data_IF_551286398608
#
_entry.id   IF_551286398608
#
_cell.length_a   1.000
_cell.length_b   1.000
_cell.length_c   1.000
_cell.angle_alpha   90.00
_cell.angle_beta   90.00
_cell.angle_gamma   90.00
#
_symmetry.space_group_name_H-M   'P 1'
#
loop_
_entity.id
_entity.type
_entity.pdbx_description
1 polymer ?
#
# COMPACT_ATOMS: atom_id res chain seq x y z
N UNK A 1 7.10 20.48 24.08
CA UNK A 1 6.37 22.15 24.16
C UNK A 1 6.93 23.45 23.99
N UNK A 2 6.77 23.85 22.65
CA UNK A 2 7.12 25.22 22.40
C UNK A 2 5.70 25.43 22.06
N UNK A 3 5.77 26.80 23.19
CA UNK A 3 4.56 27.89 22.92
C UNK A 3 5.01 28.79 21.46
N UNK A 4 4.21 28.62 20.43
CA UNK A 4 4.52 29.28 19.05
C UNK A 4 3.03 30.15 19.90
N UNK A 5 3.52 31.47 20.58
CA UNK A 5 2.96 32.08 20.46
C UNK A 5 2.87 33.61 19.82
N UNK A 6 2.51 32.81 18.60
CA UNK A 6 1.92 33.82 18.00
C UNK A 6 0.67 35.18 18.51
N UNK A 7 1.26 36.35 18.61
CA UNK A 7 0.69 37.53 19.52
C UNK A 7 -0.38 37.79 19.17
N UNK A 8 -1.30 37.19 18.99
CA UNK A 8 -2.40 37.88 19.23
C UNK A 8 -2.76 39.04 19.79
N UNK A 9 -3.12 40.01 19.09
CA UNK A 9 -2.95 41.69 19.72
C UNK A 9 -4.46 41.56 20.13
N UNK A 10 -4.81 41.00 21.72
CA UNK A 10 -5.69 41.21 22.63
C UNK A 10 -6.61 42.86 22.41
N UNK A 11 -7.52 42.89 21.96
CA UNK A 11 -8.55 44.07 22.25
C UNK A 11 -8.93 44.21 23.40
N UNK A 12 -9.22 45.34 24.65
CA UNK A 12 -10.05 45.58 25.60
C UNK A 12 -11.29 46.33 25.16
N UNK A 13 -12.38 45.77 25.59
CA UNK A 13 -14.22 45.59 25.17
C UNK A 13 -14.75 45.94 26.32
N UNK A 14 -15.36 47.19 26.34
CA UNK A 14 -16.41 47.25 27.48
C UNK A 14 -17.53 46.34 27.65
N UNK A 15 -17.47 45.41 28.27
CA UNK A 15 -19.30 44.29 28.55
C UNK A 15 -20.00 45.81 29.58
N UNK A 16 -21.43 45.40 28.68
CA UNK A 16 -21.84 46.19 29.58
C UNK A 16 -23.47 45.13 30.04
N UNK A 17 -23.95 45.10 30.92
CA UNK A 17 -24.85 43.94 31.51
C UNK A 17 -25.89 44.42 32.34
N UNK A 18 -27.23 45.04 31.91
CA UNK A 18 -28.36 45.24 32.23
C UNK A 18 -29.33 44.82 33.18
N UNK A 19 -29.07 44.79 34.11
CA UNK A 19 -30.28 44.12 34.98
C UNK A 19 -31.11 44.69 36.26
N UNK A 20 -32.96 44.05 36.01
CA UNK A 20 -33.01 44.99 37.01
C UNK A 20 -33.45 44.46 38.72
N UNK A 21 -33.14 44.91 39.64
CA UNK A 21 -33.17 44.52 41.03
C UNK A 21 -34.76 45.18 42.14
N UNK A 22 -36.20 44.65 41.51
CA UNK A 22 -37.05 45.36 42.20
C UNK A 22 -37.32 46.69 41.05
N UNK A 23 -37.74 47.68 41.49
CA UNK A 23 -37.83 49.12 41.18
C UNK A 23 -36.87 49.55 40.40
N UNK A 24 -35.35 48.99 40.77
CA UNK A 24 -33.69 49.93 40.12
C UNK A 24 -33.29 49.36 39.07
N UNK A 25 -33.11 49.83 38.02
CA UNK A 25 -32.29 49.24 37.11
C UNK A 25 -30.92 49.85 37.26
N UNK A 26 -29.66 48.43 37.25
CA UNK A 26 -28.21 48.43 37.76
C UNK A 26 -27.73 48.07 36.38
N UNK A 27 -26.32 48.17 36.17
CA UNK A 27 -25.66 48.16 35.13
C UNK A 27 -24.60 47.79 35.56
N UNK A 28 -23.85 46.81 35.22
CA UNK A 28 -22.21 46.11 35.14
C UNK A 28 -21.30 46.40 33.75
N UNK A 29 -20.53 47.44 34.01
CA UNK A 29 -19.46 47.76 33.17
C UNK A 29 -18.32 46.75 33.64
N UNK A 30 -17.90 46.20 32.95
CA UNK A 30 -16.36 45.70 32.42
C UNK A 30 -15.68 45.48 31.38
N UNK A 31 -14.29 46.03 31.59
CA UNK A 31 -13.48 45.91 30.64
C UNK A 31 -12.63 44.18 30.58
N UNK A 32 -13.43 43.75 29.37
CA UNK A 32 -12.76 42.22 28.88
C UNK A 32 -11.71 42.45 27.55
N UNK A 33 -11.04 41.55 27.80
CA UNK A 33 -9.67 40.92 26.58
C UNK A 33 -10.05 40.59 25.44
N UNK A 34 -10.37 40.63 24.17
CA UNK A 34 -10.33 39.66 23.31
C UNK A 34 -9.48 39.47 22.54
N UNK A 35 -9.43 38.35 22.03
CA UNK A 35 -10.31 37.14 22.55
C UNK A 35 -9.70 36.32 23.86
N UNK A 36 -10.88 35.99 24.52
CA UNK A 36 -10.39 35.28 25.93
C UNK A 36 -9.66 34.33 26.19
N UNK A 37 -8.59 34.37 27.17
CA UNK A 37 -7.49 33.54 26.94
C UNK A 37 -8.01 33.01 28.90
N UNK A 38 -8.69 32.32 29.20
CA UNK A 38 -9.21 31.18 30.23
C UNK A 38 -10.44 30.23 30.24
N UNK A 39 -10.93 30.06 31.30
CA UNK A 39 -12.09 29.65 31.55
C UNK A 39 -13.08 30.43 31.63
N UNK A 40 -14.04 30.62 31.07
CA UNK A 40 -15.74 31.27 31.20
C UNK A 40 -16.28 30.79 32.52
N UNK A 41 -16.50 30.03 32.81
CA UNK A 41 -17.00 29.68 33.89
C UNK A 41 -16.34 30.39 35.62
N UNK A 42 -15.14 30.50 35.36
CA UNK A 42 -13.86 31.86 35.85
C UNK A 42 -14.40 33.05 36.36
N UNK A 43 -14.64 33.57 35.30
CA UNK A 43 -14.72 34.85 34.84
C UNK A 43 -16.11 35.38 35.34
N UNK A 44 -17.15 34.31 35.49
CA UNK A 44 -18.27 34.84 35.31
C UNK A 44 -18.83 34.10 36.98
N UNK A 45 -17.58 33.57 37.48
CA UNK A 45 -17.86 33.57 39.17
C UNK A 45 -17.29 34.52 39.54
N UNK A 46 -16.08 35.39 38.94
CA UNK A 46 -14.97 36.33 39.61
C UNK A 46 -16.59 37.80 39.40
N UNK A 47 -17.26 37.73 38.46
CA UNK A 47 -18.24 38.45 38.36
C UNK A 47 -19.15 38.64 39.35
N UNK A 48 -19.86 37.48 39.61
CA UNK A 48 -20.67 37.42 40.57
C UNK A 48 -20.47 37.51 42.01
N UNK A 49 -18.84 37.21 42.03
CA UNK A 49 -18.56 37.32 43.60
C UNK A 49 -17.94 38.87 43.93
N UNK A 50 -17.10 39.83 43.07
CA UNK A 50 -16.80 41.00 42.65
C UNK A 50 -17.85 41.90 42.98
N UNK A 51 -18.94 41.96 42.12
CA UNK A 51 -20.57 42.92 42.50
C UNK A 51 -20.87 42.38 42.91
N UNK A 52 -21.38 41.31 44.03
CA UNK A 52 -22.01 41.07 44.85
C UNK A 52 -23.75 40.89 44.10
N UNK A 53 -23.97 40.25 42.71
CA UNK A 53 -24.59 40.03 42.41
C UNK A 53 -25.85 39.04 42.34
N UNK A 54 -26.95 39.27 42.52
CA UNK A 54 -28.20 38.67 43.17
C UNK A 54 -28.24 37.76 42.24
N UNK A 55 -28.07 35.68 42.83
CA UNK A 55 -28.31 34.94 42.03
C UNK A 55 -29.37 34.57 41.11
N UNK A 56 -30.45 35.54 41.08
CA UNK A 56 -31.79 35.56 39.80
C UNK A 56 -30.75 35.58 38.62
N UNK A 57 -29.76 36.28 38.85
CA UNK A 57 -29.39 37.04 37.26
C UNK A 57 -28.09 36.13 37.07
N UNK A 58 -27.36 34.95 37.52
CA UNK A 58 -26.73 34.20 37.73
C UNK A 58 -26.31 33.97 35.75
N UNK A 59 -28.03 33.42 35.48
CA UNK A 59 -27.82 32.48 34.04
C UNK A 59 -27.94 33.69 33.40
N UNK A 60 -28.64 34.65 33.05
CA UNK A 60 -28.63 35.83 32.22
C UNK A 60 -27.53 36.55 32.25
N UNK A 61 -26.73 36.18 32.81
CA UNK A 61 -25.45 37.26 33.21
C UNK A 61 -24.49 36.21 32.32
N UNK A 62 -24.77 35.06 32.72
CA UNK A 62 -23.76 34.15 31.66
C UNK A 62 -24.11 33.77 30.33
N UNK A 63 -25.15 33.61 30.13
CA UNK A 63 -25.63 33.72 28.46
C UNK A 63 -25.29 34.83 28.06
N UNK A 64 -25.19 36.20 28.88
CA UNK A 64 -24.81 37.13 27.81
C UNK A 64 -23.70 37.98 27.84
N UNK A 65 -22.82 37.06 28.98
CA UNK A 65 -21.39 36.98 28.51
C UNK A 65 -20.89 36.27 27.78
N UNK A 66 -21.22 34.83 27.35
CA UNK A 66 -20.99 33.95 26.37
C UNK A 66 -21.06 34.62 25.29
N UNK A 67 -22.16 35.33 24.72
CA UNK A 67 -22.78 35.82 23.37
C UNK A 67 -21.79 36.76 23.81
N UNK A 68 -21.61 37.81 24.05
CA UNK A 68 -20.72 38.92 24.19
C UNK A 68 -19.28 38.24 23.48
N UNK A 69 -18.78 37.51 24.19
CA UNK A 69 -17.50 37.20 23.58
C UNK A 69 -17.28 36.58 22.74
N UNK A 70 -18.41 35.61 22.30
CA UNK A 70 -18.77 34.61 21.12
C UNK A 70 -18.73 35.82 19.76
N UNK A 71 -19.44 37.03 20.09
CA UNK A 71 -19.79 37.85 19.09
C UNK A 71 -18.33 38.76 18.94
N UNK A 72 -17.95 39.11 19.61
CA UNK A 72 -17.00 40.13 19.46
C UNK A 72 -15.47 39.74 18.92
N UNK A 73 -15.41 38.79 20.18
CA UNK A 73 -14.14 37.05 19.63
C UNK A 73 -14.15 37.17 17.93
N UNK A 74 -15.57 36.73 17.64
CA UNK A 74 -15.75 36.16 15.65
C UNK A 74 -15.56 37.58 14.99
N UNK A 75 -15.57 38.73 15.75
CA UNK A 75 -15.60 39.85 14.94
C UNK A 75 -14.24 40.55 14.82
N UNK A 76 -13.34 40.25 15.49
CA UNK A 76 -11.99 40.41 15.99
C UNK A 76 -11.35 39.13 14.85
N UNK A 77 -12.00 38.12 14.96
CA UNK A 77 -11.18 37.62 13.82
C UNK A 77 -11.46 37.71 12.33
N UNK A 78 -12.39 38.28 11.89
CA UNK A 78 -13.36 38.45 10.93
C UNK A 78 -12.09 40.09 10.09
N UNK A 79 -12.16 40.69 11.59
CA UNK A 79 -11.33 42.12 11.03
C UNK A 79 -9.81 41.74 11.06
N UNK A 80 -9.09 41.15 11.73
CA UNK A 80 -8.25 40.95 11.35
C UNK A 80 -7.40 39.11 10.55
N UNK A 81 -8.33 38.45 9.61
CA UNK A 81 -8.28 38.07 8.89
C UNK A 81 -8.49 39.16 7.37
N UNK A 82 -9.60 40.24 7.48
CA UNK A 82 -10.07 41.43 6.80
C UNK A 82 -8.52 41.95 6.13
N UNK A 83 -8.00 42.27 7.61
CA UNK A 83 -6.93 42.85 7.25
C UNK A 83 -5.75 42.65 7.02
N UNK A 84 -5.47 41.24 7.08
CA UNK A 84 -4.19 40.30 6.43
C UNK A 84 -4.84 40.02 5.32
N UNK A 85 -6.07 40.26 4.69
CA UNK A 85 -6.50 40.34 3.26
C UNK A 85 -5.91 41.37 2.57
N UNK A 86 -6.03 42.45 2.85
CA UNK A 86 -6.03 43.85 2.65
C UNK A 86 -4.64 44.40 2.25
N UNK A 87 -3.53 43.43 3.73
CA UNK A 87 -2.48 43.44 3.19
C UNK A 87 -1.90 42.55 2.29
N UNK A 88 -2.58 41.60 1.98
CA UNK A 88 -2.07 40.65 0.40
C UNK A 88 -2.20 41.31 -0.37
N UNK A 89 -3.53 42.05 -0.44
CA UNK A 89 -4.06 42.90 -2.01
C UNK A 89 -3.34 44.14 -2.31
N UNK A 90 -2.88 44.84 -1.14
CA UNK A 90 -2.17 45.78 -1.18
C UNK A 90 -0.56 46.00 -1.17
N UNK A 91 0.15 44.96 -0.68
CA UNK A 91 1.24 44.06 -0.60
C UNK A 91 1.60 43.30 -1.51
N UNK A 92 2.54 43.50 -2.66
CA UNK A 92 2.81 42.21 -3.59
C UNK A 92 3.60 40.84 -3.11
N UNK A 93 3.07 40.76 -1.49
CA UNK A 93 3.70 39.75 -0.77
C UNK A 93 3.46 38.17 -1.94
N UNK A 94 4.60 37.94 -2.54
CA UNK A 94 4.37 36.57 -3.62
C UNK A 94 3.92 35.38 -3.14
N UNK A 95 2.35 34.66 -3.65
CA UNK A 95 2.09 33.65 -3.12
C UNK A 95 2.84 32.62 -2.78
N UNK A 96 3.92 32.68 -3.25
CA UNK A 96 4.96 31.35 -3.25
C UNK A 96 5.21 31.47 -1.94
N UNK A 97 5.83 32.36 -1.28
CA UNK A 97 6.54 32.23 -0.44
C UNK A 97 5.22 31.92 0.83
N UNK A 98 3.88 32.52 0.59
CA UNK A 98 3.29 31.82 1.07
C UNK A 98 2.66 30.83 1.37
N UNK A 99 2.83 30.27 0.24
CA UNK A 99 2.64 28.38 0.09
C UNK A 99 3.65 27.83 0.19
N UNK A 100 4.72 28.27 0.14
CA UNK A 100 5.99 27.88 1.30
C UNK A 100 5.81 27.66 2.78
N UNK A 101 5.74 28.94 2.97
CA UNK A 101 5.12 28.50 4.88
C UNK A 101 4.10 27.76 5.04
N UNK A 102 3.32 27.60 4.23
CA UNK A 102 2.21 26.70 4.87
C UNK A 102 2.44 25.39 4.40
N UNK A 103 2.88 24.96 2.97
CA UNK A 103 3.56 23.53 2.78
C UNK A 103 4.37 23.39 4.00
N UNK A 104 5.29 23.98 4.84
CA UNK A 104 6.22 23.74 5.26
C UNK A 104 5.77 23.84 7.02
N UNK A 105 4.54 24.49 7.19
CA UNK A 105 3.71 24.07 8.53
C UNK A 105 3.06 22.80 8.54
N UNK A 106 2.37 22.46 7.37
CA UNK A 106 1.57 21.57 7.58
C UNK A 106 2.18 20.45 7.37
N UNK A 107 3.52 20.42 6.69
CA UNK A 107 4.89 18.75 6.76
C UNK A 107 4.87 19.10 7.87
N UNK A 108 5.45 20.03 8.73
CA UNK A 108 6.07 19.61 10.20
C UNK A 108 4.97 18.85 11.04
N UNK A 109 3.60 19.60 11.38
CA UNK A 109 2.30 19.58 12.03
C UNK A 109 1.90 18.45 11.83
N UNK A 110 1.54 18.01 10.50
CA UNK A 110 1.49 16.64 10.04
C UNK A 110 2.22 15.34 10.02
N UNK A 111 3.44 15.59 9.91
CA UNK A 111 4.29 14.51 9.86
C UNK A 111 4.39 14.19 11.93
N UNK A 112 4.80 15.28 11.91
CA UNK A 112 4.79 14.64 13.78
C UNK A 112 3.55 13.82 14.41
N UNK A 113 2.24 14.03 13.76
CA UNK A 113 0.97 13.16 14.71
C UNK A 113 0.52 12.25 13.63
N UNK A 114 1.40 12.10 11.73
CA UNK A 114 0.73 11.09 10.96
C UNK A 114 1.59 10.00 11.29
N UNK A 115 1.31 8.59 10.99
CA UNK A 115 2.42 7.55 10.79
C UNK A 115 3.14 7.80 9.48
N UNK A 116 4.31 7.71 8.99
CA UNK A 116 4.72 7.67 7.92
C UNK A 116 4.19 6.58 7.09
N UNK A 117 3.05 7.05 5.75
CA UNK A 117 2.91 6.35 5.23
C UNK A 117 3.90 5.21 4.35
N UNK A 118 3.42 3.74 4.88
CA UNK A 118 4.37 2.71 4.76
C UNK A 118 4.60 2.70 3.06
N UNK A 119 5.88 2.81 2.68
CA UNK A 119 5.94 3.51 1.48
C UNK A 119 5.57 2.24 0.43
N UNK A 120 4.50 2.51 -0.05
CA UNK A 120 3.56 1.60 -1.25
C UNK A 120 5.04 1.41 -2.49
N UNK A 121 4.93 -0.08 -1.96
CA UNK A 121 6.75 -0.36 -2.55
C UNK A 121 6.52 -0.20 -4.22
N UNK A 122 4.80 -0.41 -4.11
CA UNK A 122 4.44 -0.51 -5.94
C UNK A 122 4.72 0.12 -6.89
N UNK A 123 5.05 1.40 -6.46
CA UNK A 123 5.42 2.60 -7.13
C UNK A 123 6.84 2.51 -7.91
N UNK A 124 8.12 2.19 -6.81
CA UNK A 124 9.10 2.20 -6.97
C UNK A 124 10.14 0.70 -7.86
N UNK A 125 8.87 -0.20 -7.17
CA UNK A 125 9.38 -1.44 -7.70
C UNK A 125 9.70 -1.86 -9.50
N UNK A 126 8.73 -1.57 -10.26
CA UNK A 126 8.66 -1.45 -11.77
C UNK A 126 10.23 -0.96 -11.90
N UNK A 127 10.56 0.33 -11.71
CA UNK A 127 11.74 0.67 -12.00
C UNK A 127 12.90 0.16 -11.37
N UNK A 128 13.31 -0.32 -10.37
CA UNK A 128 14.02 -0.96 -9.46
C UNK A 128 14.23 -2.17 -10.31
N UNK A 129 13.15 -3.05 -10.81
CA UNK A 129 13.14 -4.45 -11.25
C UNK A 129 14.06 -4.35 -12.96
N UNK A 130 13.13 -3.07 -13.22
CA UNK A 130 13.80 -2.81 -14.86
C UNK A 130 15.30 -2.66 -15.06
N UNK A 131 15.70 -1.92 -13.77
CA UNK A 131 17.07 -1.64 -13.97
C UNK A 131 18.21 -3.00 -13.79
N UNK A 132 17.36 -3.50 -12.87
CA UNK A 132 18.50 -4.69 -12.78
C UNK A 132 17.88 -6.00 -13.59
N UNK A 133 17.19 -6.11 -14.13
CA UNK A 133 16.81 -7.43 -15.15
C UNK A 133 17.96 -7.20 -16.15
N UNK A 134 18.24 -5.82 -16.66
CA UNK A 134 19.36 -4.92 -17.43
C UNK A 134 20.66 -5.49 -16.97
N UNK A 135 20.55 -5.46 -15.76
CA UNK A 135 22.15 -5.82 -14.83
C UNK A 135 22.65 -7.05 -14.86
N UNK A 136 23.69 -6.92 -14.31
CA UNK A 136 24.10 -8.22 -14.43
C UNK A 136 23.74 -9.35 -13.47
N UNK A 137 22.46 -9.05 -12.46
CA UNK A 137 22.01 -9.64 -11.33
C UNK A 137 20.39 -10.22 -11.89
N UNK A 138 20.23 -9.91 -13.27
CA UNK A 138 19.59 -10.56 -14.12
C UNK A 138 19.46 -12.42 -13.79
N UNK A 139 20.69 -13.07 -14.00
CA UNK A 139 20.39 -14.47 -14.22
C UNK A 139 19.90 -14.96 -12.45
N UNK A 140 20.67 -13.98 -11.13
CA UNK A 140 20.03 -14.37 -9.94
C UNK A 140 18.63 -13.92 -9.65
N UNK A 141 17.84 -12.73 -10.23
CA UNK A 141 16.94 -12.68 -10.44
C UNK A 141 16.18 -13.66 -10.64
N UNK A 142 16.09 -13.55 -11.75
CA UNK A 142 15.63 -15.17 -12.90
C UNK A 142 15.10 -16.64 -12.34
N UNK A 143 16.75 -17.15 -11.90
CA UNK A 143 16.86 -17.96 -10.77
C UNK A 143 16.10 -18.01 -9.33
N UNK A 144 16.05 -16.71 -9.00
CA UNK A 144 15.11 -16.98 -7.79
C UNK A 144 13.59 -17.01 -8.27
N UNK A 145 13.10 -16.06 -9.06
CA UNK A 145 11.50 -16.31 -9.51
C UNK A 145 11.07 -18.10 -9.82
N UNK A 146 11.98 -18.51 -10.50
CA UNK A 146 12.09 -20.10 -11.00
C UNK A 146 12.17 -20.78 -9.75
N UNK A 147 12.64 -20.26 -8.64
CA UNK A 147 12.39 -21.27 -7.05
C UNK A 147 11.32 -21.41 -7.05
N UNK A 148 10.85 -19.60 -6.67
CA UNK A 148 9.23 -19.85 -6.34
C UNK A 148 8.29 -20.25 -7.05
N UNK A 149 8.16 -20.27 -8.85
CA UNK A 149 7.31 -20.83 -9.02
C UNK A 149 7.31 -22.38 -9.38
N UNK A 150 8.58 -23.12 -8.94
CA UNK A 150 8.81 -24.60 -8.86
C UNK A 150 8.17 -24.93 -7.05
N UNK A 151 8.34 -24.00 -6.11
CA UNK A 151 7.63 -24.10 -4.62
C UNK A 151 5.85 -24.15 -4.92
N UNK A 152 5.24 -22.93 -5.71
CA UNK A 152 4.14 -22.68 -6.25
C UNK A 152 3.51 -24.42 -6.82
N UNK A 153 4.19 -24.25 -7.51
CA UNK A 153 3.95 -26.03 -8.79
C UNK A 153 3.91 -27.14 -8.28
N UNK A 154 4.49 -27.45 -6.70
CA UNK A 154 4.53 -28.49 -5.86
C UNK A 154 3.54 -28.30 -5.06
N UNK A 155 3.34 -27.18 -4.59
CA UNK A 155 2.27 -26.93 -3.89
C UNK A 155 0.50 -27.45 -4.77
N UNK A 156 0.46 -26.75 -5.40
CA UNK A 156 -0.50 -26.94 -6.69
C UNK A 156 -0.60 -28.71 -7.04
N UNK A 157 0.42 -29.33 -7.25
CA UNK A 157 0.42 -30.61 -7.78
C UNK A 157 0.05 -31.21 -6.40
N UNK A 158 0.55 -30.87 -4.75
CA UNK A 158 0.35 -31.80 -3.92
C UNK A 158 -1.69 -31.73 -3.92
N UNK A 159 -1.51 -30.28 -3.53
CA UNK A 159 -3.31 -29.89 -3.61
C UNK A 159 -4.32 -30.94 -4.53
N UNK A 160 -3.63 -31.25 -5.89
CA UNK A 160 -4.87 -31.49 -7.06
C UNK A 160 -4.36 -33.00 -6.88
N UNK A 161 -3.70 -33.64 -6.24
CA UNK A 161 -3.86 -35.46 -5.97
C UNK A 161 -4.46 -35.30 -4.49
N UNK A 162 -4.06 -34.90 -3.67
CA UNK A 162 -4.87 -34.90 -2.40
C UNK A 162 -6.69 -34.63 -2.57
N UNK A 163 -6.83 -33.56 -3.57
CA UNK A 163 -7.98 -33.09 -3.74
C UNK A 163 -9.19 -34.85 -4.68
N UNK A 164 -8.37 -35.31 -5.61
CA UNK A 164 -8.34 -36.65 -6.80
C UNK A 164 -8.77 -37.94 -5.88
N UNK A 165 -7.53 -37.62 -4.55
CA UNK A 165 -8.03 -38.48 -3.69
C UNK A 165 -9.30 -39.03 -2.72
N UNK A 166 -9.57 -37.75 -2.39
CA UNK A 166 -10.99 -37.13 -1.41
C UNK A 166 -11.95 -37.86 -2.62
N UNK A 167 -12.53 -37.28 -3.74
CA UNK A 167 -13.01 -37.36 -4.78
C UNK A 167 -13.24 -39.00 -5.19
N UNK A 168 -12.26 -40.21 -5.17
CA UNK A 168 -11.94 -41.31 -6.09
C UNK A 168 -12.52 -41.69 -4.44
N UNK A 169 -12.20 -41.39 -3.10
CA UNK A 169 -12.90 -42.25 -2.02
C UNK A 169 -14.19 -41.96 -2.35
N UNK A 170 -14.79 -40.58 -1.78
CA UNK A 170 -16.14 -40.55 -1.87
C UNK A 170 -17.14 -41.16 -3.27
N UNK A 171 -16.64 -41.10 -4.59
CA UNK A 171 -17.29 -42.21 -5.43
C UNK A 171 -17.11 -43.34 -5.63
N UNK A 172 -16.38 -43.77 -4.59
CA UNK A 172 -16.60 -45.53 -4.18
C UNK A 172 -17.59 -45.51 -2.84
N UNK A 173 -17.69 -44.22 -1.81
CA UNK A 173 -18.24 -44.26 -0.99
C UNK A 173 -20.20 -44.63 -1.58
N UNK A 174 -20.49 -43.39 -2.25
CA UNK A 174 -21.47 -43.00 -3.21
C UNK A 174 -21.66 -44.46 -3.93
N UNK A 175 -21.08 -45.04 -4.20
CA UNK A 175 -21.57 -46.26 -5.13
C UNK A 175 -21.98 -47.49 -4.40
N UNK A 176 -21.49 -47.38 -3.22
CA UNK A 176 -22.04 -48.32 -2.39
C UNK A 176 -23.09 -47.80 -1.37
N UNK A 177 -22.86 -46.95 -0.90
CA UNK A 177 -24.92 -46.42 -0.43
C UNK A 177 -26.04 -46.67 -1.75
N UNK A 178 -25.51 -45.81 -2.68
CA UNK A 178 -26.58 -46.45 -3.63
C UNK A 178 -26.59 -47.93 -4.14
N UNK A 179 -25.71 -49.01 -3.80
CA UNK A 179 -26.37 -50.11 -4.25
C UNK A 179 -27.18 -50.76 -2.79
N UNK A 180 -27.05 -49.70 -1.58
CA UNK A 180 -28.10 -50.80 -0.53
C UNK A 180 -29.04 -49.45 -0.25
N UNK A 181 -29.36 -48.56 -1.44
CA UNK A 181 -30.56 -47.79 -1.55
C UNK A 181 -31.74 -48.67 -1.58
N UNK A 182 -32.88 -48.56 -0.60
CA UNK A 182 -34.08 -49.92 -1.09
C UNK A 182 -34.10 -50.86 -0.09
N UNK A 183 -32.80 -50.98 0.41
CA UNK A 183 -32.54 -52.41 0.62
C UNK A 183 -32.44 -52.27 2.61
N UNK A 184 -31.47 -51.35 2.59
CA UNK A 184 -30.77 -51.28 4.15
C UNK A 184 -31.31 -49.61 3.93
N UNK A 185 -30.56 -48.74 3.56
CA UNK A 185 -30.51 -46.91 3.05
C UNK A 185 -31.57 -46.62 2.28
N UNK A 186 -31.94 -45.64 2.74
CA UNK A 186 -32.85 -44.63 2.29
C UNK A 186 -32.59 -43.59 1.60
N UNK A 187 -32.82 -43.14 0.83
CA UNK A 187 -32.87 -41.44 0.23
C UNK A 187 -32.10 -40.29 1.06
N UNK A 188 -33.05 -40.57 2.50
CA UNK A 188 -32.14 -39.14 3.22
C UNK A 188 -30.60 -40.21 3.63
N UNK A 189 -30.45 -41.04 4.06
CA UNK A 189 -29.14 -41.83 4.25
C UNK A 189 -27.83 -41.15 2.76
N UNK A 190 -28.69 -41.02 1.65
CA UNK A 190 -27.82 -40.77 0.58
C UNK A 190 -27.58 -39.39 0.48
N UNK A 191 -28.57 -38.35 0.90
CA UNK A 191 -28.55 -37.14 0.97
C UNK A 191 -27.42 -36.62 2.66
N UNK A 192 -27.69 -37.02 3.62
CA UNK A 192 -26.90 -36.98 4.23
C UNK A 192 -25.34 -37.16 4.04
N UNK A 193 -24.88 -38.51 3.37
CA UNK A 193 -23.70 -38.64 2.84
C UNK A 193 -23.04 -37.73 1.83
N UNK A 194 -23.75 -36.94 0.43
CA UNK A 194 -23.57 -36.12 0.07
C UNK A 194 -23.15 -34.74 0.36
N UNK A 195 -24.24 -34.98 1.83
CA UNK A 195 -24.17 -33.64 2.50
C UNK A 195 -22.55 -32.61 3.32
N UNK A 196 -22.17 -34.60 3.63
CA UNK A 196 -20.80 -34.40 4.39
C UNK A 196 -19.66 -34.78 3.25
N UNK A 197 -19.90 -35.10 2.32
CA UNK A 197 -18.71 -35.50 0.75
C UNK A 197 -18.21 -33.80 0.13
N UNK A 198 -19.53 -33.31 0.49
CA UNK A 198 -19.70 -31.15 0.06
C UNK A 198 -18.49 -30.63 1.48
N UNK A 199 -18.88 -31.13 2.44
CA UNK A 199 -18.39 -30.40 3.50
C UNK A 199 -17.08 -30.79 3.85
N UNK A 200 -16.57 -32.21 3.42
CA UNK A 200 -15.11 -32.35 3.39
C UNK A 200 -14.57 -31.72 2.50
N UNK A 201 -14.85 -32.11 1.15
CA UNK A 201 -14.56 -31.16 -0.24
C UNK A 201 -14.04 -29.77 -0.33
N UNK A 202 -15.06 -29.19 0.92
CA UNK A 202 -15.23 -27.60 0.71
C UNK A 202 -13.91 -26.92 2.02
N UNK A 203 -13.58 -28.24 3.08
CA UNK A 203 -12.59 -27.30 4.13
C UNK A 203 -11.15 -28.05 3.48
N UNK A 204 -10.98 -28.75 2.42
CA UNK A 204 -9.98 -29.32 2.04
C UNK A 204 -9.49 -27.94 0.78
N UNK A 205 -10.35 -27.62 0.31
CA UNK A 205 -10.24 -26.54 -0.59
C UNK A 205 -9.97 -25.39 0.04
N UNK A 206 -10.86 -25.28 0.79
CA UNK A 206 -10.63 -24.19 1.84
C UNK A 206 -8.94 -23.76 2.21
N UNK A 207 -8.79 -25.24 2.99
CA UNK A 207 -6.92 -25.28 3.49
C UNK A 207 -5.85 -24.92 1.99
N UNK A 208 -6.33 -25.59 1.33
CA UNK A 208 -5.10 -25.37 0.20
C UNK A 208 -5.67 -23.93 -0.85
N UNK A 209 -6.78 -23.25 -0.49
CA UNK A 209 -6.07 -21.69 -1.21
C UNK A 209 -5.73 -20.94 0.26
N UNK A 210 -6.07 -20.70 1.13
CA UNK A 210 -4.85 -20.39 2.09
C UNK A 210 -3.73 -20.92 2.12
N UNK A 211 -3.56 -21.85 2.18
CA UNK A 211 -1.62 -22.16 1.76
C UNK A 211 -1.36 -21.55 0.91
N UNK A 212 -1.94 -21.85 -0.30
CA UNK A 212 -1.31 -21.19 -1.82
C UNK A 212 -1.10 -19.76 -1.54
N UNK A 213 -2.44 -18.76 -0.84
CA UNK A 213 -2.21 -17.50 -0.47
C UNK A 213 -1.68 -17.29 0.15
N UNK A 214 -0.81 -17.46 0.98
CA UNK A 214 -0.07 -17.31 2.22
C UNK A 214 1.41 -17.34 1.79
N UNK A 215 1.85 -18.77 1.05
CA UNK A 215 2.75 -19.09 -0.09
C UNK A 215 3.27 -17.77 -0.60
N UNK A 216 2.16 -17.64 -1.76
CA UNK A 216 2.74 -16.38 -2.40
C UNK A 216 2.47 -15.40 -1.96
N UNK A 217 1.73 -14.94 -0.86
CA UNK A 217 2.22 -13.38 -0.20
C UNK A 217 3.97 -13.18 0.41
N UNK A 218 3.99 -14.23 0.87
CA UNK A 218 5.71 -14.23 1.72
C UNK A 218 5.98 -14.68 0.44
N UNK A 219 6.54 -15.03 -0.41
CA UNK A 219 7.22 -15.09 -1.47
C UNK A 219 6.93 -13.53 -2.37
N UNK A 220 6.00 -13.23 -2.71
CA UNK A 220 6.29 -11.83 -3.09
C UNK A 220 6.59 -10.99 -2.30
N UNK A 221 6.18 -10.80 -0.83
CA UNK A 221 7.15 -9.90 0.21
C UNK A 221 8.48 -9.87 -0.41
N UNK A 222 9.43 -11.53 -0.25
CA UNK A 222 10.72 -11.86 -0.07
C UNK A 222 11.26 -11.55 -1.14
N UNK A 223 10.58 -11.43 -2.47
CA UNK A 223 11.09 -11.10 -3.55
C UNK A 223 11.72 -9.82 -3.47
N UNK A 224 10.01 -8.82 -3.43
CA UNK A 224 9.97 -7.62 -3.72
C UNK A 224 11.11 -6.85 -2.62
N UNK A 225 11.35 -7.40 -1.20
CA UNK A 225 12.29 -6.99 -0.37
C UNK A 225 13.84 -7.33 -0.75
N UNK A 226 13.97 -8.55 -1.06
CA UNK A 226 15.46 -8.79 -2.20
C UNK A 226 15.85 -7.76 -2.70
N UNK A 227 15.22 -7.92 -4.46
CA UNK A 227 14.84 -6.81 -5.14
C UNK A 227 15.57 -5.31 -4.82
N UNK A 228 15.03 -4.83 -3.86
CA UNK A 228 15.30 -3.55 -3.51
C UNK A 228 16.32 -3.51 -2.76
N UNK A 229 16.85 -4.76 -2.15
CA UNK A 229 17.46 -4.58 -1.51
C UNK A 229 19.43 -4.84 -2.45
N UNK A 230 19.21 -5.67 -3.27
CA UNK A 230 20.20 -5.95 -4.42
C UNK A 230 20.33 -5.16 -5.00
N UNK A 231 19.24 -4.09 -5.61
CA UNK A 231 19.40 -2.29 -6.13
C UNK A 231 20.32 -1.65 -4.97
N UNK A 232 20.09 -1.16 -3.88
CA UNK A 232 20.41 -0.81 -3.03
C UNK A 232 21.96 -1.31 -2.82
N UNK A 233 22.25 -2.44 -3.01
CA UNK A 233 23.72 -2.79 -2.94
C UNK A 233 24.41 -2.41 -3.80
N UNK A 234 24.15 -2.43 -4.99
CA UNK A 234 24.33 -2.20 -6.15
C UNK A 234 24.60 -0.84 -6.56
N UNK A 235 24.00 0.17 -6.21
CA UNK A 235 24.36 1.72 -5.85
C UNK A 235 25.21 2.51 -4.96
N UNK A 236 25.33 1.14 -3.97
CA UNK A 236 26.78 1.55 -3.27
C UNK A 236 28.26 1.50 -3.42
N UNK A 237 28.79 2.07 -3.78
CA UNK A 237 29.97 1.66 -3.93
C UNK A 237 31.17 0.97 -3.20
N UNK A 238 30.80 1.00 -2.25
CA UNK A 238 31.30 0.67 -1.13
C UNK A 238 31.08 -1.04 -0.41
N UNK A 239 29.96 -1.56 -1.29
CA UNK A 239 29.74 -2.75 -0.66
C UNK A 239 30.01 -3.72 -1.86
N UNK A 240 31.30 -3.58 -2.53
CA UNK A 240 32.39 -4.49 -3.81
C UNK A 240 31.88 -6.12 -3.89
N UNK A 241 31.66 -6.89 -2.28
CA UNK A 241 31.42 -7.95 -2.40
C UNK A 241 30.69 -9.04 -2.81
N UNK A 242 29.03 -8.16 -3.17
CA UNK A 242 28.09 -9.10 -3.96
C UNK A 242 28.29 -8.81 -5.08
N UNK A 243 28.23 -7.69 -5.72
CA UNK A 243 28.46 -7.31 -7.04
C UNK A 243 30.04 -7.75 -8.12
N UNK A 244 30.96 -8.42 -7.23
CA UNK A 244 31.80 -9.19 -7.58
C UNK A 244 31.90 -10.88 -7.45
N UNK A 245 30.71 -10.97 -6.44
CA UNK A 245 30.13 -12.61 -7.00
C UNK A 245 29.58 -12.94 -7.67
N UNK A 246 28.93 -11.97 -8.11
CA UNK A 246 27.76 -12.49 -9.68
C UNK A 246 28.34 -11.80 -10.45
N UNK A 247 28.94 -11.20 -11.07
CA UNK A 247 29.89 -10.90 -12.22
C UNK A 247 31.06 -12.09 -11.97
N UNK A 248 31.83 -12.69 -10.92
CA UNK A 248 32.69 -13.89 -11.08
C UNK A 248 31.62 -15.27 -11.45
N UNK A 249 30.33 -15.07 -11.10
CA UNK A 249 29.58 -16.33 -11.95
C UNK A 249 29.37 -16.52 -12.91
N UNK A 250 28.90 -15.41 -13.91
CA UNK A 250 28.99 -14.90 -15.19
C UNK A 250 30.34 -15.27 -16.03
N UNK A 251 31.60 -15.25 -15.43
CA UNK A 251 32.78 -15.24 -16.02
C UNK A 251 33.61 -16.35 -16.38
N UNK A 252 32.97 -17.86 -15.29
CA UNK A 252 33.48 -18.95 -15.24
C UNK A 252 33.05 -19.88 -16.53
N UNK A 253 31.97 -19.72 -17.28
CA UNK A 253 31.13 -20.46 -18.36
C UNK A 253 32.19 -20.89 -19.82
N UNK A 254 33.16 -21.58 -18.97
CA UNK A 254 34.30 -21.96 -20.73
C UNK A 254 34.12 -23.31 -20.77
N UNK A 255 33.63 -24.18 -21.80
CA UNK A 255 33.77 -25.24 -22.32
C UNK A 255 33.71 -26.73 -21.85
N UNK A 256 33.15 -28.05 -22.24
CA UNK A 256 32.90 -28.07 -23.62
C UNK A 256 31.80 -28.94 -24.27
N UNK A 257 30.86 -28.77 -25.36
CA UNK A 257 30.50 -29.25 -26.17
C UNK A 257 30.16 -31.24 -25.91
N UNK A 258 29.06 -31.54 -25.50
CA UNK A 258 28.31 -32.87 -25.91
C UNK A 258 26.93 -33.16 -25.42
N UNK A 259 26.42 -33.86 -26.77
CA UNK A 259 24.86 -34.70 -26.69
C UNK A 259 24.10 -33.71 -26.35
N UNK A 260 23.51 -34.06 -27.97
CA UNK A 260 22.60 -34.12 -28.42
C UNK A 260 21.07 -34.86 -27.83
N UNK A 261 20.14 -33.88 -27.79
CA UNK A 261 18.89 -34.91 -27.19
C UNK A 261 17.70 -34.21 -27.67
N UNK A 262 17.08 -35.48 -28.85
CA UNK A 262 16.01 -35.33 -29.47
C UNK A 262 15.05 -33.64 -29.20
N UNK A 263 15.31 -32.80 -30.46
CA UNK A 263 14.35 -32.18 -30.90
C UNK A 263 13.12 -32.11 -31.54
N UNK A 264 12.06 -32.30 -30.44
CA UNK A 264 11.24 -32.18 -30.97
C UNK A 264 10.69 -31.39 -32.23
N UNK A 265 10.03 -31.85 -33.29
CA UNK A 265 9.67 -31.74 -34.52
C UNK A 265 9.18 -30.89 -34.49
N UNK A 266 9.47 -29.15 -34.25
CA UNK A 266 9.43 -27.55 -34.04
C UNK A 266 8.73 -28.16 -35.79
N UNK A 267 7.63 -27.10 -36.07
CA UNK A 267 7.36 -26.44 -37.78
C UNK A 267 8.56 -25.45 -37.33
N UNK A 268 9.70 -26.40 -38.38
CA UNK A 268 10.27 -25.13 -38.88
C UNK A 268 10.65 -25.29 -40.44
N UNK A 269 10.70 -23.92 -41.11
CA UNK A 269 10.70 -23.55 -42.17
C UNK A 269 12.07 -22.48 -42.23
N UNK A 270 12.63 -22.90 -43.91
CA UNK A 270 13.79 -21.89 -43.80
C UNK A 270 13.71 -21.29 -45.61
N UNK A 271 13.81 -20.38 -45.69
CA UNK A 271 14.16 -19.77 -46.66
C UNK A 271 15.19 -19.07 -47.05
N UNK A 272 15.33 -18.91 -48.46
CA UNK A 272 16.37 -18.02 -48.67
C UNK A 272 16.16 -16.48 -49.84
N UNK A 273 16.36 -15.67 -48.90
CA UNK A 273 15.56 -14.51 -49.47
C UNK A 273 16.91 -14.07 -50.52
N UNK A 274 16.72 -13.62 -51.63
CA UNK A 274 17.75 -13.21 -52.48
C UNK A 274 16.83 -11.60 -52.73
N UNK A 275 17.80 -10.29 -52.47
CA UNK A 275 17.62 -9.11 -52.35
C UNK A 275 18.61 -8.44 -53.50
N UNK A 276 17.33 -8.04 -54.08
CA UNK A 276 17.86 -7.88 -56.03
C UNK A 276 18.46 -8.19 -57.14
N UNK A 277 18.05 -7.87 -58.48
CA UNK A 277 17.82 -8.22 -59.71
C UNK A 277 19.52 -8.67 -60.18
N UNK A 278 20.29 -8.36 -59.39
CA UNK A 278 21.65 -8.87 -59.73
C UNK A 278 22.55 -9.41 -58.08
N UNK A 279 22.43 -10.58 -57.71
CA UNK A 279 22.91 -11.04 -56.54
C UNK A 279 24.06 -10.06 -56.00
N UNK A 280 23.56 -9.64 -54.76
CA UNK A 280 24.46 -9.44 -53.75
C UNK A 280 24.41 -9.52 -52.16
N UNK A 281 22.99 -9.75 -51.57
CA UNK A 281 23.09 -10.42 -50.36
C UNK A 281 21.73 -11.09 -50.44
N UNK A 282 22.68 -12.52 -49.93
CA UNK A 282 21.61 -13.89 -49.55
C UNK A 282 21.26 -13.61 -47.93
N UNK A 283 19.83 -13.76 -47.51
CA UNK A 283 19.59 -14.01 -46.31
C UNK A 283 18.56 -14.91 -46.09
N UNK A 284 19.25 -15.88 -45.23
CA UNK A 284 18.62 -17.31 -44.70
C UNK A 284 17.64 -16.68 -43.43
N UNK A 285 16.52 -16.66 -43.58
CA UNK A 285 15.07 -16.30 -42.65
C UNK A 285 14.81 -18.07 -42.56
N UNK A 286 14.38 -18.27 -41.14
CA UNK A 286 14.06 -18.96 -40.30
C UNK A 286 13.17 -19.12 -39.99
N UNK A 287 11.54 -19.51 -40.30
CA UNK A 287 10.39 -19.60 -39.21
C UNK A 287 10.24 -20.88 -38.80
N UNK A 288 10.01 -20.55 -36.91
CA UNK A 288 9.91 -21.57 -36.06
C UNK A 288 8.65 -21.26 -35.23
N UNK A 289 7.89 -22.67 -35.60
CA UNK A 289 6.44 -22.56 -34.43
C UNK A 289 6.33 -22.67 -33.49
N UNK A 290 6.44 -22.07 -32.14
CA UNK A 290 6.46 -21.80 -30.78
C UNK A 290 6.34 -21.11 -29.75
N UNK A 291 5.75 -21.63 -28.91
CA UNK A 291 5.22 -20.62 -27.76
C UNK A 291 6.76 -19.85 -27.09
N UNK A 292 5.62 -18.62 -27.39
CA UNK A 292 7.10 -17.63 -26.45
C UNK A 292 7.60 -18.18 -25.37
N UNK A 293 6.61 -18.62 -24.63
CA UNK A 293 7.05 -19.30 -22.97
C UNK A 293 7.70 -20.43 -23.16
N UNK A 294 7.89 -21.13 -24.01
CA UNK A 294 8.83 -22.08 -24.11
C UNK A 294 10.31 -21.86 -24.10
N UNK A 295 10.66 -20.81 -24.68
CA UNK A 295 12.55 -19.99 -24.82
C UNK A 295 11.95 -19.73 -23.40
N UNK A 296 10.80 -19.15 -22.64
CA UNK A 296 11.41 -18.85 -20.90
C UNK A 296 11.81 -19.85 -20.29
N UNK A 297 11.06 -21.28 -20.52
CA UNK A 297 11.88 -22.23 -20.13
C UNK A 297 12.91 -22.69 -19.53
N UNK A 298 13.34 -22.36 -18.36
CA UNK A 298 14.74 -23.26 -17.76
C UNK A 298 14.65 -24.66 -17.93
N UNK A 299 15.56 -24.94 -17.91
CA UNK A 299 16.25 -26.17 -18.17
C UNK A 299 16.74 -26.98 -17.28
N UNK A 300 16.78 -27.53 -16.25
CA UNK A 300 17.38 -28.55 -14.83
C UNK A 300 18.75 -28.96 -15.82
N UNK A 301 19.75 -28.45 -15.49
CA UNK A 301 21.08 -29.39 -15.23
C UNK A 301 20.82 -29.38 -14.08
N UNK A 302 21.06 -31.05 -13.76
CA UNK A 302 21.28 -31.45 -12.52
C UNK A 302 22.67 -31.34 -12.06
N UNK A 303 23.56 -30.86 -12.25
CA UNK A 303 24.56 -30.14 -11.40
C UNK A 303 25.00 -28.98 -12.54
N UNK A 304 24.58 -27.51 -11.95
CA UNK A 304 25.39 -26.48 -11.74
C UNK A 304 25.49 -25.86 -12.93
N UNK A 305 24.63 -24.79 -13.48
CA UNK A 305 24.36 -23.23 -14.42
C UNK A 305 23.59 -23.99 -15.22
N UNK A 306 22.61 -23.17 -15.46
CA UNK A 306 21.87 -23.29 -16.76
C UNK A 306 22.18 -22.22 -17.76
N UNK A 307 21.47 -22.74 -19.15
CA UNK A 307 22.59 -21.82 -20.04
C UNK A 307 20.61 -21.28 -20.95
N UNK A 308 20.91 -20.41 -21.21
CA UNK A 308 20.05 -18.95 -21.72
C UNK A 308 19.72 -19.89 -23.33
N UNK A 309 18.94 -20.42 -23.70
CA UNK A 309 18.75 -20.26 -24.91
C UNK A 309 18.64 -18.90 -26.21
N UNK A 310 20.12 -18.23 -26.18
CA UNK A 310 19.57 -16.32 -27.43
C UNK A 310 19.34 -17.44 -28.62
N UNK A 311 18.45 -17.18 -28.97
CA UNK A 311 18.17 -16.67 -30.74
C UNK A 311 19.05 -16.50 -31.04
N UNK A 312 19.68 -16.67 -31.85
CA UNK A 312 21.26 -16.36 -32.84
C UNK A 312 20.67 -15.79 -34.01
#
# INVERSE_FOLDING_TARGET
MKESSASFRSLEKDFIFNFKAGQQSCILTAPLRIPMKGSMSDLHGRFMLLHNLPCFVENDLKNALDQFIEEETNKSYDQQAETALDKFINCDMGVEQLTDAWAKAYHETTLEHARPEEPSWDEDFADVYHELIHSPASETLLNLEHNYFVRVSELISERDMELKKLQERQSVEMDKVMQELGNSLTDQDVNLVAAEHFKSQQVLENKWANELKQLMAIQKQEYQEWVIKLHQDMQNPNNSSVSEEIKVKQSKSNVPNERVFEEQSLLEESFTIHLGAQLKTMHNLRLVRADILDFCKHKQNHRSGVKLQRLQ
#
